data_IF_536910548177
#
_entry.id   IF_536910548177
#
_cell.length_a   1.000
_cell.length_b   1.000
_cell.length_c   1.000
_cell.angle_alpha   90.00
_cell.angle_beta   90.00
_cell.angle_gamma   90.00
#
_symmetry.space_group_name_H-M   'P 1'
#
loop_
_entity.id
_entity.type
_entity.pdbx_description
1 polymer ?
#
# COMPACT_ATOMS: atom_id res chain seq x y z
N UNK A 1 -14.92 -73.81 47.45
CA UNK A 1 -13.39 -74.38 47.33
C UNK A 1 -12.95 -73.52 46.09
N UNK A 2 -11.56 -72.83 45.93
CA UNK A 2 -11.02 -72.46 45.27
C UNK A 2 -11.42 -71.43 43.87
N UNK A 3 -10.99 -70.21 44.22
CA UNK A 3 -9.91 -69.11 43.17
C UNK A 3 -10.21 -69.32 41.85
N UNK A 4 -10.69 -67.69 41.83
CA UNK A 4 -9.52 -66.63 41.93
C UNK A 4 -9.10 -66.68 40.17
N UNK A 5 -8.70 -65.94 39.89
CA UNK A 5 -7.41 -65.42 38.56
C UNK A 5 -7.64 -64.53 38.29
N UNK A 6 -7.76 -63.64 38.56
CA UNK A 6 -7.53 -62.20 37.94
C UNK A 6 -6.34 -62.27 36.93
N UNK A 7 -6.43 -62.08 35.28
CA UNK A 7 -5.13 -61.24 35.08
C UNK A 7 -5.87 -60.29 34.29
N UNK A 8 -5.44 -59.14 34.82
CA UNK A 8 -5.49 -57.68 34.63
C UNK A 8 -4.83 -57.86 32.60
N UNK A 9 -5.43 -57.23 32.32
CA UNK A 9 -4.98 -57.33 30.31
C UNK A 9 -4.39 -55.42 31.05
N UNK A 10 -3.24 -55.49 30.93
CA UNK A 10 -2.83 -54.21 30.69
C UNK A 10 -2.36 -53.50 29.22
N UNK A 11 -3.35 -52.31 29.39
CA UNK A 11 -3.59 -51.99 27.57
C UNK A 11 -2.68 -50.98 27.95
N UNK A 12 -0.84 -51.06 27.41
CA UNK A 12 0.23 -50.37 27.00
C UNK A 12 -0.72 -49.46 25.91
N UNK A 13 -1.21 -48.11 26.51
CA UNK A 13 -1.66 -47.31 25.24
C UNK A 13 -0.26 -47.18 24.74
N UNK A 14 -0.45 -47.19 23.23
CA UNK A 14 0.50 -46.81 22.59
C UNK A 14 -0.36 -45.69 21.97
N UNK A 15 -0.06 -44.91 22.74
CA UNK A 15 -0.42 -43.10 22.20
C UNK A 15 0.97 -42.88 21.54
N UNK A 16 1.09 -43.54 20.32
CA UNK A 16 2.34 -42.57 19.64
C UNK A 16 1.65 -41.91 18.22
N UNK A 17 0.40 -41.46 18.66
CA UNK A 17 0.10 -39.85 17.14
C UNK A 17 1.21 -39.60 17.20
N UNK A 18 1.98 -39.75 15.97
CA UNK A 18 2.30 -38.89 14.98
C UNK A 18 1.82 -38.09 14.07
N UNK A 19 1.30 -37.02 15.41
CA UNK A 19 0.84 -35.98 14.30
C UNK A 19 1.80 -35.73 12.91
N UNK A 20 1.41 -36.15 12.15
CA UNK A 20 1.59 -35.88 10.51
C UNK A 20 1.20 -34.18 10.97
N UNK A 21 1.79 -33.01 11.21
CA UNK A 21 1.69 -31.94 10.89
C UNK A 21 1.79 -31.36 9.33
N UNK A 22 0.60 -31.80 8.66
CA UNK A 22 0.33 -31.14 7.75
C UNK A 22 -0.11 -29.86 7.46
N UNK A 23 1.05 -28.98 8.01
CA UNK A 23 1.42 -27.47 7.58
C UNK A 23 1.27 -27.64 6.42
N UNK A 24 0.33 -27.42 5.72
CA UNK A 24 -0.34 -27.29 4.38
C UNK A 24 0.55 -25.53 4.25
N UNK A 25 1.49 -25.63 3.72
CA UNK A 25 1.68 -24.17 3.07
C UNK A 25 0.17 -23.58 2.96
N UNK A 26 -0.06 -22.80 4.20
CA UNK A 26 -0.65 -21.73 3.99
C UNK A 26 -0.22 -20.87 3.34
N UNK A 27 -0.50 -20.73 1.85
CA UNK A 27 -0.73 -19.22 0.71
C UNK A 27 -1.06 -18.14 1.46
N UNK A 28 -0.17 -18.02 2.29
CA UNK A 28 -0.52 -16.48 2.98
C UNK A 28 -0.77 -15.56 1.32
N UNK A 29 -1.86 -15.52 1.30
CA UNK A 29 -2.46 -14.56 0.08
C UNK A 29 -1.92 -13.42 0.87
N UNK A 30 -0.60 -12.55 0.57
CA UNK A 30 -0.22 -11.47 1.51
C UNK A 30 -1.09 -10.47 0.34
N UNK A 31 -2.58 -10.27 1.01
CA UNK A 31 -3.30 -8.89 0.74
C UNK A 31 -2.61 -7.32 1.25
N UNK A 32 -1.79 -7.09 -0.01
CA UNK A 32 -1.07 -5.74 0.26
C UNK A 32 -2.21 -4.83 0.53
N UNK A 33 -1.32 -4.23 2.04
CA UNK A 33 -2.60 -3.18 2.79
C UNK A 33 -1.69 -1.89 2.33
N UNK A 34 -2.37 -1.15 2.09
CA UNK A 34 -2.40 0.37 2.42
C UNK A 34 -2.70 1.13 3.61
N UNK A 35 -2.06 1.94 4.58
CA UNK A 35 -2.23 2.87 5.60
C UNK A 35 -2.28 4.11 5.16
N UNK A 36 -3.23 4.55 5.67
CA UNK A 36 -3.85 5.76 4.90
C UNK A 36 -3.51 6.30 6.58
N UNK A 37 -2.35 7.80 6.91
CA UNK A 37 -2.25 8.06 8.38
C UNK A 37 -3.08 9.01 8.55
N UNK A 38 -3.18 10.20 7.93
CA UNK A 38 -3.99 11.31 7.78
C UNK A 38 -5.41 10.59 8.58
N UNK A 39 -5.96 9.84 7.38
CA UNK A 39 -7.80 9.23 7.73
C UNK A 39 -7.67 8.13 8.48
N UNK A 40 -6.41 7.88 9.24
CA UNK A 40 -6.50 6.24 9.67
C UNK A 40 -7.42 5.25 9.82
N UNK A 41 -7.22 5.10 8.22
CA UNK A 41 -7.56 3.51 7.57
C UNK A 41 -6.43 2.83 6.65
N UNK A 42 -7.49 1.93 6.65
CA UNK A 42 -6.09 0.77 6.46
C UNK A 42 -6.59 -0.05 5.02
N UNK A 43 -6.80 0.01 4.17
CA UNK A 43 -7.40 -0.56 2.82
C UNK A 43 -6.48 -1.61 2.45
N UNK A 44 -7.10 -3.03 2.12
CA UNK A 44 -6.31 -4.29 1.34
C UNK A 44 -6.77 -3.58 0.17
N UNK A 45 -5.46 -4.44 -0.61
CA UNK A 45 -5.63 -3.96 -2.10
C UNK A 45 -4.53 -5.66 -2.91
N UNK A 46 -4.97 -5.59 -3.98
CA UNK A 46 -4.64 -6.26 -4.89
C UNK A 46 -3.27 -5.81 -5.16
N UNK A 47 -2.29 -6.70 -5.25
CA UNK A 47 -0.85 -6.89 -5.89
C UNK A 47 -0.93 -5.87 -7.42
N UNK A 48 -0.15 -4.92 -7.42
CA UNK A 48 -0.82 -4.26 -8.74
C UNK A 48 -1.52 -3.44 -8.79
N UNK A 49 -1.91 -2.93 -7.82
CA UNK A 49 -3.23 -1.98 -7.51
C UNK A 49 -3.00 -0.21 -8.02
N UNK A 50 -3.19 0.27 -8.78
CA UNK A 50 -3.49 1.56 -8.44
C UNK A 50 -3.54 2.37 -7.65
N UNK A 51 -2.82 3.10 -6.78
CA UNK A 51 -2.95 3.89 -5.28
C UNK A 51 -3.93 4.95 -5.18
N UNK A 52 -3.68 5.62 -6.22
CA UNK A 52 -4.92 6.79 -6.44
C UNK A 52 -6.53 5.49 -6.57
N UNK A 53 -6.46 4.75 -7.21
CA UNK A 53 -7.92 4.20 -7.26
C UNK A 53 -8.50 3.68 -5.82
N UNK A 54 -7.21 2.57 -5.42
CA UNK A 54 -7.65 2.13 -3.62
C UNK A 54 -8.09 2.91 -3.11
N UNK A 55 -7.67 4.20 -3.33
CA UNK A 55 -7.94 5.89 -2.01
C UNK A 55 -9.36 5.61 -1.89
N UNK A 56 -9.66 6.33 -3.62
CA UNK A 56 -11.24 6.18 -4.10
C UNK A 56 -11.96 5.12 -3.70
N UNK A 57 -11.79 4.15 -4.40
CA UNK A 57 -12.74 2.97 -3.65
C UNK A 57 -13.07 2.90 -2.04
N UNK A 58 -11.77 3.63 -1.43
CA UNK A 58 -11.73 3.64 0.16
C UNK A 58 -13.17 4.88 -0.07
N UNK A 59 -13.29 5.72 -0.50
CA UNK A 59 -13.98 6.93 0.11
C UNK A 59 -12.62 8.21 0.68
N UNK A 60 -11.09 7.66 0.55
CA UNK A 60 -10.51 8.77 0.49
C UNK A 60 -10.34 9.76 -0.58
N UNK A 61 -10.00 10.75 -0.41
CA UNK A 61 -10.27 11.78 -1.52
C UNK A 61 -8.34 12.19 -1.60
N UNK A 62 -7.71 12.02 -2.42
CA UNK A 62 -5.89 12.60 -2.65
C UNK A 62 -6.01 13.62 -2.86
N UNK A 63 -7.38 14.67 -3.23
CA UNK A 63 -7.21 16.18 -3.78
C UNK A 63 -7.21 16.82 -2.79
N UNK A 64 -6.49 17.56 -2.92
CA UNK A 64 -6.78 19.48 -2.39
C UNK A 64 -7.98 20.32 -2.58
N UNK A 65 -8.56 20.76 -2.14
CA UNK A 65 -9.59 22.01 -2.07
C UNK A 65 -10.48 21.64 -4.01
N UNK A 66 -10.01 22.84 -4.59
CA UNK A 66 -10.57 22.92 -6.02
C UNK A 66 -9.99 21.65 -7.10
N UNK A 67 -9.22 20.88 -6.69
CA UNK A 67 -8.19 19.72 -7.32
C UNK A 67 -9.27 18.69 -7.29
N UNK A 68 -10.24 18.90 -6.27
CA UNK A 68 -11.51 17.98 -6.12
C UNK A 68 -12.00 17.91 -7.74
N UNK A 69 -12.59 18.95 -8.37
CA UNK A 69 -12.93 19.28 -9.46
C UNK A 69 -12.17 18.87 -10.65
N UNK A 70 -11.13 20.27 -10.70
CA UNK A 70 -9.73 20.51 -11.63
C UNK A 70 -8.71 19.36 -11.43
N UNK A 71 -9.58 17.98 -11.87
CA UNK A 71 -7.83 16.67 -11.54
C UNK A 71 -8.05 15.94 -13.28
N UNK A 72 -7.10 15.83 -13.62
CA UNK A 72 -7.62 14.96 -14.99
C UNK A 72 -7.72 13.32 -14.92
N UNK A 73 -8.48 13.00 -13.91
CA UNK A 73 -8.92 11.87 -13.83
C UNK A 73 -7.95 10.75 -13.72
N UNK A 74 -6.78 10.89 -13.49
CA UNK A 74 -5.50 9.69 -13.05
C UNK A 74 -5.00 9.68 -14.55
N UNK A 75 -4.86 10.30 -15.61
CA UNK A 75 -3.83 10.57 -16.29
C UNK A 75 -2.45 10.59 -16.29
N UNK A 76 -2.43 11.29 -14.88
CA UNK A 76 -1.08 12.01 -14.41
C UNK A 76 -0.64 13.25 -15.11
N UNK A 77 -1.32 13.70 -15.72
CA UNK A 77 -1.05 15.46 -16.80
C UNK A 77 -1.11 16.46 -15.75
N UNK A 78 -2.11 16.26 -14.03
CA UNK A 78 -2.03 17.55 -13.62
C UNK A 78 -1.49 17.96 -12.18
N UNK A 79 -0.83 16.66 -11.55
CA UNK A 79 0.67 16.39 -10.85
C UNK A 79 -0.50 16.47 -9.33
N UNK A 80 -1.83 16.75 -9.49
CA UNK A 80 -2.37 16.93 -8.01
C UNK A 80 -2.77 16.18 -7.40
N UNK A 81 -2.49 14.85 -7.27
CA UNK A 81 -2.90 13.64 -7.22
C UNK A 81 -1.60 13.18 -5.99
N UNK A 82 -0.97 14.39 -5.24
CA UNK A 82 0.18 13.76 -4.91
C UNK A 82 -0.31 13.26 -3.45
N UNK A 83 0.69 12.16 -2.82
CA UNK A 83 0.73 11.43 -1.28
C UNK A 83 2.25 11.41 -0.84
N UNK A 84 2.65 11.21 0.44
CA UNK A 84 3.70 11.48 0.71
C UNK A 84 3.67 9.69 1.27
N UNK A 85 4.89 9.34 1.02
CA UNK A 85 5.48 7.61 1.36
C UNK A 85 5.83 7.77 2.80
N UNK A 86 5.09 7.03 3.58
CA UNK A 86 6.21 7.33 5.14
C UNK A 86 6.65 6.14 5.05
N UNK A 87 5.87 5.08 4.94
CA UNK A 87 6.65 3.38 5.24
C UNK A 87 6.27 2.71 3.58
N UNK A 88 7.38 1.75 3.64
CA UNK A 88 7.15 0.67 2.59
C UNK A 88 7.04 1.41 0.98
N UNK A 89 8.13 1.67 0.77
CA UNK A 89 8.61 2.99 -0.76
C UNK A 89 8.71 2.10 -1.91
N UNK A 90 9.77 1.06 -0.83
CA UNK A 90 9.92 -0.38 -1.92
C UNK A 90 8.56 -1.62 -2.59
N UNK A 91 7.69 -0.92 -1.82
CA UNK A 91 6.31 -1.79 -2.32
C UNK A 91 5.93 -1.21 -3.17
N UNK A 92 6.52 0.44 -3.87
CA UNK A 92 5.68 0.63 -4.96
C UNK A 92 6.73 1.09 -6.32
N UNK A 93 5.74 0.89 -7.24
CA UNK A 93 6.38 1.28 -8.34
C UNK A 93 7.58 1.83 -8.82
N UNK A 94 8.72 1.97 -9.08
CA UNK A 94 9.29 3.04 -9.50
C UNK A 94 8.73 4.09 -9.98
N UNK A 95 9.33 5.32 -9.62
CA UNK A 95 9.06 6.66 -10.13
C UNK A 95 8.63 6.45 -11.39
N UNK A 96 7.94 6.68 -12.18
CA UNK A 96 8.08 6.95 -13.93
C UNK A 96 8.55 8.58 -14.01
N UNK A 97 8.85 8.81 -15.85
CA UNK A 97 9.36 9.93 -16.06
C UNK A 97 8.34 11.10 -15.42
N UNK A 98 7.15 11.16 -16.01
CA UNK A 98 6.14 11.86 -15.43
C UNK A 98 6.30 12.92 -14.25
N UNK A 99 5.99 11.33 -13.30
CA UNK A 99 6.40 12.17 -11.99
C UNK A 99 7.84 12.36 -11.46
N UNK A 100 8.84 12.58 -12.14
CA UNK A 100 10.50 13.09 -12.48
C UNK A 100 9.65 14.72 -13.02
N UNK A 101 9.27 14.89 -13.83
CA UNK A 101 8.80 15.96 -14.38
C UNK A 101 7.99 17.31 -12.98
N UNK A 102 6.89 16.36 -12.55
CA UNK A 102 5.58 16.63 -11.58
C UNK A 102 6.52 16.91 -10.40
N UNK A 103 7.20 16.28 -9.34
CA UNK A 103 8.09 16.44 -8.80
C UNK A 103 9.78 16.72 -8.13
N UNK A 104 9.86 17.41 -9.55
CA UNK A 104 11.04 17.83 -9.60
C UNK A 104 11.72 18.53 -7.96
N UNK A 105 10.64 19.59 -7.42
CA UNK A 105 11.21 20.65 -6.38
C UNK A 105 10.53 19.28 -5.23
N UNK A 106 10.35 17.99 -5.28
CA UNK A 106 9.86 17.75 -3.95
C UNK A 106 10.31 16.58 -3.41
N UNK A 107 10.56 16.35 -2.44
CA UNK A 107 11.52 15.28 -1.57
C UNK A 107 10.70 13.80 -2.48
N UNK A 108 11.93 12.94 -2.42
CA UNK A 108 11.57 11.36 -2.88
C UNK A 108 10.71 10.52 -2.19
N UNK A 109 9.94 11.35 -1.38
CA UNK A 109 9.14 10.42 -0.65
C UNK A 109 7.87 11.04 -1.16
N UNK A 110 7.41 11.91 -2.11
CA UNK A 110 6.74 12.05 -2.77
C UNK A 110 5.97 11.48 -3.77
N UNK A 111 5.40 10.80 -4.25
CA UNK A 111 4.22 10.06 -5.23
C UNK A 111 3.52 10.67 -5.85
N UNK A 112 3.10 10.21 -6.90
CA UNK A 112 1.92 11.04 -7.83
C UNK A 112 0.74 9.31 -7.75
N UNK A 113 -0.28 9.51 -6.90
CA UNK A 113 -1.26 8.65 -6.58
C UNK A 113 -1.64 7.37 -7.83
N UNK A 114 -1.80 8.04 -8.65
CA UNK A 114 -2.13 7.96 -9.99
C UNK A 114 -1.02 7.07 -10.89
N UNK A 115 0.23 7.31 -10.57
CA UNK A 115 1.37 6.56 -11.50
C UNK A 115 2.09 5.61 -10.53
N UNK A 116 1.14 5.35 -9.30
CA UNK A 116 2.13 4.37 -8.54
C UNK A 116 1.35 3.33 -7.85
N UNK A 117 1.92 2.01 -8.53
CA UNK A 117 1.45 0.70 -7.88
C UNK A 117 1.81 0.34 -6.99
N UNK A 118 0.68 -0.64 -6.34
CA UNK A 118 1.07 -0.69 -4.94
C UNK A 118 1.16 -2.34 -4.69
N UNK A 119 2.48 -3.12 -4.57
CA UNK A 119 2.92 -4.23 -4.75
C UNK A 119 3.13 -4.76 -3.28
N UNK A 120 2.94 -4.27 -2.12
CA UNK A 120 3.17 -4.84 -0.91
C UNK A 120 2.38 -3.51 0.73
N UNK A 121 2.56 -4.29 1.46
CA UNK A 121 2.40 -2.79 2.70
C UNK A 121 2.97 -1.46 2.48
N UNK A 122 2.20 -0.50 2.06
CA UNK A 122 2.86 0.97 2.53
C UNK A 122 2.00 1.64 4.05
N UNK A 123 2.24 2.45 3.95
CA UNK A 123 2.09 3.98 4.82
C UNK A 123 1.91 5.22 4.30
N UNK A 124 1.03 5.41 3.70
CA UNK A 124 1.19 6.79 3.07
C UNK A 124 0.02 8.15 3.44
N UNK A 125 0.72 9.19 3.73
CA UNK A 125 -0.16 10.34 3.95
C UNK A 125 -0.62 10.89 2.33
N UNK A 126 -2.08 11.55 2.68
CA UNK A 126 -2.87 12.21 1.68
C UNK A 126 -2.66 13.06 1.46
N UNK A 127 -2.25 14.15 0.66
CA UNK A 127 -2.66 15.68 0.95
C UNK A 127 -1.16 16.44 1.37
N UNK A 128 0.28 16.20 1.45
CA UNK A 128 1.23 16.72 2.25
C UNK A 128 1.32 17.53 2.52
N UNK A 129 0.84 18.78 1.70
CA UNK A 129 0.75 20.35 1.39
C UNK A 129 -0.36 21.01 2.46
N UNK A 130 -0.88 19.74 2.99
CA UNK A 130 -2.03 20.60 4.21
C UNK A 130 -3.09 21.53 3.79
N UNK A 131 -3.42 21.30 2.28
CA UNK A 131 -4.78 21.08 1.79
C UNK A 131 -4.88 22.99 1.16
N UNK A 132 -4.03 23.24 1.56
CA UNK A 132 -3.80 24.63 0.91
C UNK A 132 -3.52 24.49 -0.57
N UNK A 133 -4.63 24.52 -1.53
CA UNK A 133 -3.73 24.36 -2.94
C UNK A 133 -2.84 25.64 -3.58
N UNK A 134 -1.51 25.09 -3.00
CA UNK A 134 -0.77 25.51 -4.05
C UNK A 134 -0.75 24.59 -5.12
N UNK A 135 -1.39 25.10 -6.24
CA UNK A 135 -1.41 24.51 -7.47
C UNK A 135 0.01 24.76 -7.83
N UNK A 136 1.11 24.01 -7.57
CA UNK A 136 2.17 23.95 -8.40
C UNK A 136 1.95 24.30 -9.80
N UNK A 137 1.98 25.56 -10.44
CA UNK A 137 1.86 25.97 -11.92
C UNK A 137 2.71 24.42 -12.37
N UNK A 138 2.36 23.67 -13.00
CA UNK A 138 3.38 22.57 -13.62
C UNK A 138 4.07 22.87 -14.40
N UNK A 139 3.76 24.10 -15.32
CA UNK A 139 4.60 24.50 -16.26
C UNK A 139 5.52 25.72 -15.44
N UNK A 140 5.31 26.35 -14.59
CA UNK A 140 6.40 26.83 -14.28
C UNK A 140 7.74 25.99 -13.58
N UNK A 141 6.79 24.31 -13.33
CA UNK A 141 8.03 23.94 -12.39
C UNK A 141 8.84 23.17 -13.30
N UNK A 142 8.43 22.72 -14.42
CA UNK A 142 8.65 22.33 -15.76
C UNK A 142 10.19 23.23 -16.21
N UNK A 143 9.86 24.43 -16.07
CA UNK A 143 10.67 25.92 -17.07
C UNK A 143 11.49 25.95 -15.72
N UNK A 144 11.20 25.74 -14.50
CA UNK A 144 12.12 25.66 -13.45
C UNK A 144 13.37 24.75 -13.68
N UNK A 145 12.99 23.30 -14.02
CA UNK A 145 13.59 22.84 -14.68
C UNK A 145 14.42 22.52 -15.45
N UNK A 146 14.06 23.32 -16.84
CA UNK A 146 14.71 23.02 -17.89
C UNK A 146 15.51 24.30 -17.80
N UNK A 147 15.53 25.58 -17.09
CA UNK A 147 16.41 26.44 -16.61
C UNK A 147 17.83 25.91 -15.81
N UNK A 148 17.53 25.66 -14.90
CA UNK A 148 18.49 25.09 -14.01
C UNK A 148 19.57 23.44 -14.40
N UNK A 149 19.44 23.33 -16.31
CA UNK A 149 20.43 22.48 -16.90
C UNK A 149 20.99 23.26 -17.83
N UNK A 150 21.06 24.36 -17.75
CA UNK A 150 21.50 25.24 -18.64
C UNK A 150 22.78 25.94 -17.87
#
# INVERSE_FOLDING_TARGET
>A
MARGGASGARWLGIGSQSALSWAAPTLRFIVPTIRFEREGQQVGCIEGANLRKAALDAGINPYNGLNNINNCGGLGQCGTCVMEVLEGARNLSPRSDVEEVYLADRPASHRLSCRTTVNGDVTVRTRPDGGVGQGSNSLVGALKALIKRG
#
